data_IF_578040866881
#
_entry.id   IF_578040866881
#
_cell.length_a   1.000
_cell.length_b   1.000
_cell.length_c   1.000
_cell.angle_alpha   90.00
_cell.angle_beta   90.00
_cell.angle_gamma   90.00
#
_symmetry.space_group_name_H-M   'P 1'
#
loop_
_entity.id
_entity.type
_entity.pdbx_description
1 polymer ?
#
# COMPACT_ATOMS: atom_id res chain seq x y z
N UNK A 1 -36.73 -10.61 15.60
CA UNK A 1 -35.33 -10.26 15.55
C UNK A 1 -34.66 -10.42 14.79
N UNK A 2 -34.74 -10.93 13.33
CA UNK A 2 -34.16 -11.34 12.12
C UNK A 2 -34.33 -10.01 11.31
N UNK A 3 -35.27 -9.73 11.00
CA UNK A 3 -34.71 -8.50 9.93
C UNK A 3 -34.48 -7.34 10.26
N UNK A 4 -33.89 -7.27 11.40
CA UNK A 4 -32.94 -5.75 11.45
C UNK A 4 -31.70 -6.22 11.03
N UNK A 5 -31.03 -7.59 11.62
CA UNK A 5 -29.98 -8.67 10.68
C UNK A 5 -29.84 -8.42 9.27
N UNK A 6 -31.03 -8.90 8.92
CA UNK A 6 -31.20 -8.51 6.91
C UNK A 6 -31.00 -7.00 6.88
N UNK A 7 -31.68 -6.20 7.25
CA UNK A 7 -31.75 -4.76 6.82
C UNK A 7 -30.39 -4.01 7.31
N UNK A 8 -29.79 -4.45 8.00
CA UNK A 8 -28.12 -4.17 8.48
C UNK A 8 -27.21 -4.83 7.49
N UNK A 9 -27.53 -5.98 7.03
CA UNK A 9 -26.46 -6.40 6.25
C UNK A 9 -27.24 -5.83 4.83
N UNK A 10 -28.07 -5.54 4.13
CA UNK A 10 -28.18 -4.46 3.34
C UNK A 10 -27.67 -2.97 3.37
N UNK A 11 -28.08 -2.45 4.56
CA UNK A 11 -27.42 -1.42 4.48
C UNK A 11 -25.82 -1.35 4.31
N UNK A 12 -25.24 -1.80 5.23
CA UNK A 12 -23.49 -2.36 4.66
C UNK A 12 -23.37 -2.60 3.50
N UNK A 13 -24.14 -3.13 2.52
CA UNK A 13 -24.06 -3.30 1.40
C UNK A 13 -24.32 -1.74 0.67
N UNK A 14 -25.26 -0.86 1.26
CA UNK A 14 -25.30 0.36 0.47
C UNK A 14 -23.94 1.59 1.11
N UNK A 15 -23.44 0.79 1.52
CA UNK A 15 -21.95 1.96 1.98
C UNK A 15 -20.29 0.85 1.92
N UNK A 16 -20.64 0.03 0.79
CA UNK A 16 -19.82 -0.80 0.16
C UNK A 16 -18.56 -0.37 -0.52
N UNK A 17 -18.78 0.70 -0.66
CA UNK A 17 -18.14 1.97 -1.75
C UNK A 17 -16.91 2.18 -0.77
N UNK A 18 -17.02 2.12 0.51
CA UNK A 18 -15.86 3.53 1.10
C UNK A 18 -15.24 2.04 2.24
N UNK A 19 -15.66 0.81 2.34
CA UNK A 19 -15.38 -0.40 3.22
C UNK A 19 -14.16 -0.78 2.28
N UNK A 20 -13.06 -0.81 2.71
CA UNK A 20 -11.57 -1.80 2.28
C UNK A 20 -11.50 -2.67 1.84
N UNK A 21 -11.93 -2.97 0.51
CA UNK A 21 -11.03 -4.17 -0.18
C UNK A 21 -10.27 -3.76 -0.81
N UNK A 22 -9.43 -4.72 -0.31
CA UNK A 22 -7.78 -4.85 -0.46
C UNK A 22 -7.47 -5.06 -2.42
N UNK A 23 -8.47 -4.97 -3.13
CA UNK A 23 -8.42 -5.02 -4.54
C UNK A 23 -8.88 -3.87 -5.51
N UNK A 24 -8.67 -4.34 -7.02
CA UNK A 24 -9.25 -2.96 -8.00
C UNK A 24 -9.59 -4.15 -9.11
N UNK A 25 -10.45 -3.43 -10.09
CA UNK A 25 -10.58 -3.54 -11.47
C UNK A 25 -8.91 -4.25 -11.94
N UNK A 26 -8.83 -4.93 -12.68
CA UNK A 26 -7.39 -5.66 -13.48
C UNK A 26 -6.46 -6.52 -12.86
N UNK A 27 -6.69 -6.92 -10.78
CA UNK A 27 -6.45 -7.77 -9.67
C UNK A 27 -6.67 -8.90 -10.40
N UNK A 28 -5.87 -9.82 -10.73
CA UNK A 28 -6.14 -11.17 -9.88
C UNK A 28 -6.94 -12.03 -8.92
N UNK A 29 -7.58 -11.94 -8.24
CA UNK A 29 -8.18 -12.36 -7.13
C UNK A 29 -8.85 -13.84 -6.97
N UNK A 30 -8.41 -14.55 -5.84
CA UNK A 30 -8.82 -15.92 -5.51
C UNK A 30 -9.96 -15.28 -4.23
N UNK A 31 -10.97 -16.01 -4.71
CA UNK A 31 -11.52 -16.40 -2.95
C UNK A 31 -12.69 -17.69 -3.33
N UNK A 32 -12.50 -18.52 -2.17
CA UNK A 32 -12.56 -19.56 -1.83
C UNK A 32 -12.34 -20.77 -3.18
N UNK A 33 -13.12 -20.87 -3.78
CA UNK A 33 -12.70 -22.12 -5.24
C UNK A 33 -12.55 -21.21 -6.34
N UNK A 34 -12.90 -20.10 -6.44
CA UNK A 34 -12.93 -19.00 -7.61
C UNK A 34 -11.56 -17.99 -7.43
N UNK A 35 -11.55 -18.42 -8.68
CA UNK A 35 -9.91 -17.56 -9.36
C UNK A 35 -9.91 -16.65 -10.18
N UNK A 36 -9.86 -15.04 -10.48
CA UNK A 36 -9.89 -14.93 -12.14
C UNK A 36 -9.78 -13.71 -11.53
N UNK A 37 -10.05 -12.72 -13.01
CA UNK A 37 -9.13 -11.16 -12.96
C UNK A 37 -10.61 -10.63 -12.67
N UNK A 38 -10.75 -9.70 -11.75
CA UNK A 38 -11.61 -8.69 -11.15
C UNK A 38 -11.49 -7.66 -13.02
N UNK A 39 -12.53 -8.03 -13.72
CA UNK A 39 -12.94 -7.01 -14.67
C UNK A 39 -14.25 -5.90 -14.35
N UNK A 40 -14.97 -5.97 -13.19
CA UNK A 40 -16.25 -4.91 -12.89
C UNK A 40 -15.95 -5.57 -11.52
N UNK A 41 -16.34 -3.84 -10.97
CA UNK A 41 -16.74 -3.74 -9.90
C UNK A 41 -17.76 -3.30 -9.54
N UNK A 42 -19.47 -3.62 -8.94
CA UNK A 42 -20.65 -2.84 -9.50
C UNK A 42 -21.18 -2.74 -7.55
N UNK A 43 -22.05 -2.32 -7.12
CA UNK A 43 -22.27 -1.82 -5.66
C UNK A 43 -22.73 -3.06 -4.86
N UNK A 44 -23.17 -3.89 -5.99
CA UNK A 44 -24.31 -5.32 -5.39
C UNK A 44 -23.27 -6.67 -5.78
N UNK A 45 -22.13 -6.22 -6.63
CA UNK A 45 -20.97 -7.57 -7.31
C UNK A 45 -20.02 -7.10 -7.87
N UNK A 46 -18.81 -8.10 -7.68
CA UNK A 46 -17.65 -7.46 -8.48
C UNK A 46 -17.59 -9.39 -9.17
N UNK A 47 -17.53 -9.06 -10.42
CA UNK A 47 -17.20 -9.54 -11.91
C UNK A 47 -15.77 -10.19 -12.05
N UNK A 48 -16.04 -11.26 -12.23
CA UNK A 48 -14.09 -12.29 -12.35
C UNK A 48 -14.52 -12.92 -13.96
N UNK A 49 -13.68 -12.55 -14.61
CA UNK A 49 -12.87 -13.66 -15.32
C UNK A 49 -11.63 -14.67 -14.84
N UNK A 50 -12.40 -15.59 -15.62
CA UNK A 50 -11.51 -17.03 -15.61
C UNK A 50 -10.82 -16.75 -16.69
N UNK A 51 -10.04 -18.28 -16.23
CA UNK A 51 -9.06 -18.16 -17.16
C UNK A 51 -9.19 -19.06 -18.67
N UNK A 52 -10.64 -19.58 -18.00
CA UNK A 52 -11.69 -20.52 -18.92
C UNK A 52 -12.43 -19.43 -19.66
N UNK A 53 -12.09 -18.09 -19.84
CA UNK A 53 -13.43 -17.16 -20.34
C UNK A 53 -14.74 -17.19 -19.68
N UNK A 54 -14.97 -17.72 -18.82
CA UNK A 54 -16.15 -17.67 -17.85
C UNK A 54 -16.32 -16.64 -17.14
N UNK A 55 -17.49 -15.95 -16.65
CA UNK A 55 -17.88 -14.73 -15.90
C UNK A 55 -18.31 -15.47 -14.41
N UNK A 56 -17.25 -15.15 -13.79
CA UNK A 56 -18.12 -15.14 -12.15
C UNK A 56 -18.75 -13.95 -11.69
N UNK A 57 -20.00 -13.88 -11.26
CA UNK A 57 -20.22 -13.06 -10.25
C UNK A 57 -20.10 -13.31 -8.42
N UNK A 58 -19.46 -12.66 -8.11
CA UNK A 58 -19.57 -12.49 -6.55
C UNK A 58 -20.08 -11.31 -5.49
N UNK A 59 -21.01 -11.64 -4.92
CA UNK A 59 -22.00 -10.72 -4.07
C UNK A 59 -20.47 -10.08 -3.30
N UNK A 60 -20.69 -8.79 -3.30
CA UNK A 60 -19.82 -8.21 -2.09
C UNK A 60 -19.63 -8.56 -0.88
N UNK A 61 -21.41 -8.79 -0.33
CA UNK A 61 -21.26 -9.00 0.92
C UNK A 61 -20.46 -10.09 1.35
N UNK A 62 -20.16 -11.33 0.43
CA UNK A 62 -19.25 -12.28 0.50
C UNK A 62 -18.13 -12.32 0.95
N UNK A 63 -17.44 -11.01 0.37
CA UNK A 63 -15.89 -10.78 0.79
C UNK A 63 -15.77 -10.22 2.11
N UNK A 64 -16.90 -10.00 2.94
CA UNK A 64 -16.67 -9.81 4.35
C UNK A 64 -16.69 -10.89 5.27
N UNK A 65 -17.33 -12.21 4.79
CA UNK A 65 -17.34 -13.01 5.73
C UNK A 65 -16.11 -14.28 5.35
N UNK A 66 -15.43 -13.97 3.81
CA UNK A 66 -14.90 -15.00 3.63
C UNK A 66 -13.24 -14.69 3.17
N UNK A 67 -12.55 -15.34 3.33
CA UNK A 67 -10.73 -14.80 2.69
C UNK A 67 -10.48 -14.75 1.70
N UNK A 68 -9.97 -13.78 1.20
CA UNK A 68 -9.92 -13.41 -0.41
C UNK A 68 -8.53 -12.96 -0.23
N UNK A 69 -7.67 -13.85 -1.41
CA UNK A 69 -6.23 -13.29 -1.58
C UNK A 69 -6.14 -12.94 -3.40
N UNK A 70 -5.54 -11.83 -2.97
CA UNK A 70 -5.35 -10.33 -3.94
C UNK A 70 -3.81 -11.51 -4.50
N UNK A 71 -3.91 -12.15 -5.85
CA UNK A 71 -2.48 -12.89 -6.30
C UNK A 71 -2.06 -11.50 -7.12
N UNK A 72 -2.86 -11.07 -7.83
CA UNK A 72 -1.85 -9.70 -8.53
C UNK A 72 -2.52 -8.72 -8.21
N UNK A 73 -1.93 -7.96 -7.22
CA UNK A 73 -2.17 -6.63 -6.83
C UNK A 73 -1.35 -5.48 -7.38
N UNK A 74 -2.87 -4.99 -8.53
CA UNK A 74 -1.88 -4.00 -9.36
C UNK A 74 -2.16 -2.46 -8.21
N UNK A 75 -2.16 -2.85 -7.28
CA UNK A 75 -2.80 -1.68 -6.48
C UNK A 75 -1.72 -1.04 -5.85
N UNK A 76 -0.60 -1.69 -5.49
CA UNK A 76 0.60 -1.08 -4.75
C UNK A 76 2.10 -2.18 -4.63
N UNK A 77 2.93 -1.25 -5.06
CA UNK A 77 4.12 -1.64 -5.15
C UNK A 77 5.14 -1.66 -3.83
N UNK A 78 5.72 -2.61 -2.58
CA UNK A 78 6.22 -1.75 -1.47
C UNK A 78 7.44 -1.52 -2.89
N UNK A 79 7.98 -0.04 -1.57
CA UNK A 79 9.43 0.20 -1.90
C UNK A 79 10.02 -0.32 -0.52
N UNK A 80 11.78 -0.60 -0.23
CA UNK A 80 12.74 -0.50 0.67
C UNK A 80 13.72 0.33 0.20
N UNK A 81 13.67 1.38 1.40
CA UNK A 81 15.13 1.97 0.74
C UNK A 81 15.55 1.75 2.25
N UNK A 82 16.79 1.47 1.96
CA UNK A 82 17.80 1.19 3.04
C UNK A 82 18.79 2.33 3.15
N UNK A 83 19.14 3.15 4.43
CA UNK A 83 19.42 4.45 4.35
C UNK A 83 20.89 4.14 5.74
N UNK A 84 21.75 4.60 5.74
CA UNK A 84 22.96 4.58 6.55
C UNK A 84 23.15 6.09 7.01
N UNK A 85 23.08 6.48 8.17
CA UNK A 85 23.53 8.04 9.06
C UNK A 85 24.32 7.43 10.11
N UNK A 86 25.38 8.67 10.39
CA UNK A 86 26.62 8.65 11.50
C UNK A 86 25.73 8.68 12.36
N UNK A 87 26.53 8.04 13.57
CA UNK A 87 25.90 7.74 15.23
C UNK A 87 25.48 9.65 15.55
N UNK A 88 26.50 10.39 15.44
CA UNK A 88 26.25 11.70 15.26
C UNK A 88 25.32 12.77 14.97
N UNK A 89 24.44 11.59 14.10
CA UNK A 89 23.10 12.44 13.37
C UNK A 89 22.10 11.84 14.49
N UNK A 90 20.98 12.98 15.15
CA UNK A 90 19.88 12.42 15.52
C UNK A 90 18.55 11.78 14.73
N UNK A 91 18.71 10.67 15.06
CA UNK A 91 17.54 9.79 14.10
C UNK A 91 16.06 10.80 14.21
N UNK A 92 15.68 11.07 15.39
CA UNK A 92 14.47 11.53 15.06
C UNK A 92 14.72 13.11 14.17
N UNK A 93 15.83 13.42 14.17
CA UNK A 93 15.29 14.87 13.43
C UNK A 93 15.79 14.59 11.86
N UNK A 94 16.17 13.36 11.67
CA UNK A 94 16.56 12.68 10.17
C UNK A 94 15.59 12.08 10.19
N UNK A 95 14.57 11.36 10.39
CA UNK A 95 13.42 10.86 10.16
C UNK A 95 12.52 11.95 10.11
N UNK A 96 12.18 12.65 10.17
CA UNK A 96 11.24 14.27 10.21
C UNK A 96 11.49 14.45 9.05
N UNK A 97 12.72 14.87 8.62
CA UNK A 97 13.17 15.67 7.48
C UNK A 97 12.80 14.90 6.10
N UNK A 98 13.23 13.45 6.74
CA UNK A 98 13.06 12.46 5.21
C UNK A 98 11.40 12.44 4.81
N UNK A 99 10.80 11.81 6.20
CA UNK A 99 9.08 12.36 6.44
C UNK A 99 8.74 13.98 5.32
N UNK A 100 8.87 14.87 6.01
CA UNK A 100 8.48 15.96 5.18
C UNK A 100 9.00 15.96 3.78
N UNK A 101 9.95 15.67 3.30
CA UNK A 101 10.46 15.50 2.02
C UNK A 101 9.63 14.76 0.68
N UNK A 102 9.44 13.64 1.88
CA UNK A 102 8.22 12.71 1.24
C UNK A 102 7.21 12.80 1.15
N UNK A 103 6.54 13.63 2.20
CA UNK A 103 5.30 14.28 1.59
C UNK A 103 4.94 15.34 0.43
N UNK A 104 6.27 15.89 -0.08
CA UNK A 104 6.09 16.35 -1.42
C UNK A 104 5.83 15.72 -2.43
N UNK A 105 5.84 14.21 -2.55
CA UNK A 105 5.53 13.04 -3.50
C UNK A 105 4.65 12.63 -2.49
N UNK A 106 3.74 13.12 -2.11
CA UNK A 106 2.21 12.44 -1.26
C UNK A 106 1.41 11.58 -2.50
N UNK A 107 1.26 12.39 -4.01
CA UNK A 107 0.28 12.25 -4.92
C UNK A 107 0.87 10.93 -5.43
N UNK A 108 1.90 10.24 -5.57
CA UNK A 108 2.67 9.36 -6.09
C UNK A 108 2.27 8.22 -5.37
N UNK A 109 2.07 8.30 -3.74
CA UNK A 109 1.99 6.83 -2.65
C UNK A 109 0.51 6.65 -2.43
N UNK A 110 0.31 5.74 -1.85
CA UNK A 110 -0.85 5.06 -1.45
C UNK A 110 -1.43 5.86 0.29
N UNK A 111 -2.33 6.84 0.15
CA UNK A 111 -2.35 7.33 1.01
C UNK A 111 -2.71 6.70 2.45
N UNK A 112 -3.33 5.39 2.13
CA UNK A 112 -3.64 4.44 3.37
C UNK A 112 -2.28 3.77 4.33
N UNK A 113 -1.28 4.34 3.68
CA UNK A 113 0.17 3.77 4.20
C UNK A 113 0.37 4.71 4.15
N UNK A 114 0.95 5.13 4.78
CA UNK A 114 1.96 6.17 5.05
C UNK A 114 3.61 5.80 5.41
N UNK A 115 4.67 6.35 4.94
CA UNK A 115 5.95 6.35 4.71
C UNK A 115 6.34 5.89 5.96
N UNK A 116 7.19 5.00 6.62
CA UNK A 116 7.45 4.33 7.92
C UNK A 116 8.91 4.28 7.46
N UNK A 117 9.52 5.09 8.29
CA UNK A 117 11.17 4.88 8.75
C UNK A 117 11.13 3.87 9.94
N UNK A 118 12.19 2.55 9.58
CA UNK A 118 12.37 1.73 10.92
C UNK A 118 13.91 1.45 11.05
N UNK A 119 14.52 1.28 12.59
CA UNK A 119 15.70 1.57 12.74
C UNK A 119 16.21 -0.37 12.75
N UNK A 120 16.71 -0.54 11.41
CA UNK A 120 17.29 -2.30 11.13
C UNK A 120 18.23 -2.33 12.48
N UNK A 121 19.51 -1.30 12.59
CA UNK A 121 20.62 -2.26 13.71
C UNK A 121 21.22 -0.74 13.74
N UNK A 122 21.63 -0.62 14.96
CA UNK A 122 23.24 0.15 15.50
C UNK A 122 24.04 -0.66 15.50
N UNK A 123 24.87 0.35 15.20
CA UNK A 123 26.49 -0.01 15.45
C UNK A 123 27.18 1.10 16.09
N UNK A 124 28.34 0.80 16.43
CA UNK A 124 28.93 1.49 17.14
C UNK A 124 29.44 3.08 16.51
N UNK A 125 29.89 2.84 15.01
CA UNK A 125 29.65 4.21 14.00
C UNK A 125 28.58 4.66 13.30
N UNK A 126 26.96 3.96 13.49
CA UNK A 126 26.58 3.98 12.36
C UNK A 126 25.08 3.73 12.81
N UNK A 127 23.69 4.38 12.41
CA UNK A 127 22.67 3.91 12.26
C UNK A 127 22.32 3.14 11.40
N UNK A 128 21.53 2.01 11.02
CA UNK A 128 21.00 1.56 10.15
C UNK A 128 19.66 1.59 9.88
N UNK A 129 19.00 2.68 8.78
CA UNK A 129 17.28 2.65 8.98
C UNK A 129 16.82 2.34 7.50
N UNK A 130 15.76 1.85 7.70
CA UNK A 130 14.80 1.47 6.24
C UNK A 130 13.90 2.49 6.07
N UNK A 131 13.14 2.62 4.90
CA UNK A 131 11.95 3.76 4.56
C UNK A 131 11.25 3.07 3.74
N UNK A 132 9.83 2.66 4.01
CA UNK A 132 9.47 1.64 3.65
C UNK A 132 7.96 2.41 3.35
N UNK A 133 7.58 2.87 1.72
CA UNK A 133 6.42 3.02 1.34
C UNK A 133 6.23 2.25 -0.08
N UNK A 134 4.66 2.34 0.27
CA UNK A 134 3.57 1.90 -0.82
C UNK A 134 3.35 2.77 -2.32
N UNK A 135 3.71 2.34 -2.97
CA UNK A 135 3.47 3.39 -4.60
C UNK A 135 2.46 3.29 -5.39
N UNK A 136 1.42 4.28 -5.67
CA UNK A 136 -0.15 3.91 -6.17
C UNK A 136 0.24 3.16 -7.29
N UNK A 137 1.28 3.68 -8.15
CA UNK A 137 1.49 3.20 -9.49
C UNK A 137 2.78 2.19 -9.89
N UNK A 138 2.71 1.12 -9.82
CA UNK A 138 3.94 0.46 -9.98
C UNK A 138 5.10 0.68 -11.09
N UNK A 139 4.37 1.22 -12.41
CA UNK A 139 5.13 1.60 -13.59
C UNK A 139 6.12 2.87 -13.21
N UNK A 140 5.69 3.32 -12.11
CA UNK A 140 6.29 4.67 -11.78
C UNK A 140 7.82 4.12 -10.74
N UNK A 141 7.34 3.01 -10.50
CA UNK A 141 8.38 2.50 -9.08
C UNK A 141 10.00 3.08 -8.98
N UNK A 142 10.55 2.71 -10.23
CA UNK A 142 11.93 3.08 -10.18
C UNK A 142 12.25 4.32 -10.64
N UNK A 143 11.40 5.25 -11.01
CA UNK A 143 11.19 6.97 -11.26
C UNK A 143 11.67 7.66 -9.59
N UNK A 144 10.93 6.74 -9.18
CA UNK A 144 10.06 7.56 -7.67
C UNK A 144 11.13 6.76 -6.77
N UNK A 145 11.63 5.42 -7.07
CA UNK A 145 12.91 4.89 -6.03
C UNK A 145 14.06 6.28 -6.17
N UNK A 146 14.26 6.33 -7.27
CA UNK A 146 15.66 7.59 -7.88
C UNK A 146 15.36 8.62 -7.61
N UNK A 147 14.42 9.41 -7.08
CA UNK A 147 14.00 10.49 -6.64
C UNK A 147 14.40 10.68 -5.34
N UNK A 148 13.75 9.46 -4.50
CA UNK A 148 13.78 9.74 -3.18
C UNK A 148 15.24 9.23 -2.93
N UNK A 149 16.03 8.43 -3.62
CA UNK A 149 17.86 8.02 -2.59
C UNK A 149 17.96 9.59 -3.45
N UNK A 150 17.95 10.16 -4.06
CA UNK A 150 18.47 11.29 -4.48
C UNK A 150 18.46 12.36 -3.28
N UNK A 151 17.19 12.70 -2.70
CA UNK A 151 16.95 13.51 -1.56
C UNK A 151 17.08 13.05 -0.26
N UNK A 152 17.32 11.60 -0.07
CA UNK A 152 17.85 11.46 0.81
C UNK A 152 19.30 11.55 1.08
N UNK A 153 20.13 11.30 0.05
CA UNK A 153 21.36 11.88 -0.08
C UNK A 153 22.13 13.06 0.17
N UNK A 154 21.08 13.92 -0.56
CA UNK A 154 21.20 15.50 -0.47
C UNK A 154 20.76 15.90 1.56
N UNK A 155 20.11 15.44 1.59
CA UNK A 155 19.34 15.32 3.36
C UNK A 155 20.75 14.57 4.24
N UNK A 156 21.29 13.72 3.86
CA UNK A 156 22.25 13.00 4.56
C UNK A 156 23.57 13.83 4.49
N UNK A 157 24.08 14.14 3.34
CA UNK A 157 25.11 15.44 3.60
C UNK A 157 25.17 16.65 3.85
N UNK A 158 23.47 17.36 3.76
CA UNK A 158 23.16 18.56 5.01
C UNK A 158 23.73 18.12 5.81
N UNK A 159 23.35 17.58 6.42
CA UNK A 159 23.44 17.01 8.08
C UNK A 159 24.70 16.89 8.34
N UNK A 160 25.58 15.98 7.63
CA UNK A 160 27.12 15.91 7.81
C UNK A 160 27.67 17.50 7.92
N UNK A 161 27.53 18.15 7.00
CA UNK A 161 27.79 19.49 6.61
C UNK A 161 27.24 20.66 8.12
N UNK A 162 26.59 20.04 8.87
CA UNK A 162 26.67 20.53 10.13
C UNK A 162 27.04 20.76 11.52
N UNK A 163 27.99 19.49 10.90
CA UNK A 163 28.64 19.49 12.30
C UNK A 163 29.96 20.38 12.19
#
# INVERSE_FOLDING_TARGET
>A
MIAAKDTLQNIASKYFSDIYVPYKVGDLIKVKNFSGRVIEINPISTILLTENEELISIPNALFLREIMVNISPHAWKEIMIPMVISKEVDPPEFESEVLESCNKLKMYFDERFLPIIAIKKRTGKSVELTLTLLVKEPSKKDAILSEINERVNEIIERMKKRE
#
